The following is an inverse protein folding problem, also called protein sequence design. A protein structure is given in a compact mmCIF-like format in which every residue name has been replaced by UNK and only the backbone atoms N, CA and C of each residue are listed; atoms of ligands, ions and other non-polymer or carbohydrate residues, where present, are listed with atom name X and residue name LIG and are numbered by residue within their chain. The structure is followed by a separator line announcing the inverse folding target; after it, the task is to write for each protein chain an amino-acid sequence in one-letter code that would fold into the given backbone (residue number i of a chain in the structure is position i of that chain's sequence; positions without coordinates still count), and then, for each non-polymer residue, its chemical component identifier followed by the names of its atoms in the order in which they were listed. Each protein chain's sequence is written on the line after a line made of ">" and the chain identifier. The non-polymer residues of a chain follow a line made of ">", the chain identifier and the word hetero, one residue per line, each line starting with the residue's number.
data_IF_133516293295
#
_entry.id   IF_133516293295
#
_cell.length_a   1.000
_cell.length_b   1.000
_cell.length_c   1.000
_cell.angle_alpha   90.00
_cell.angle_beta   90.00
_cell.angle_gamma   90.00
#
_symmetry.space_group_name_H-M   'P 1'
#
loop_
_entity.id
_entity.type
_entity.pdbx_description
1 polymer ?
#
# COMPACT_ATOMS: atom_id res chain seq x y z
N UNK A 1 -14.98 7.41 15.06
CA UNK A 1 -14.10 6.47 15.78
C UNK A 1 -15.60 5.91 17.57
N UNK A 2 -16.33 6.28 18.51
CA UNK A 2 -16.67 6.15 19.29
C UNK A 2 -17.82 5.12 18.44
N UNK A 3 -18.43 5.37 17.39
CA UNK A 3 -19.05 3.85 16.25
C UNK A 3 -18.87 2.75 16.12
N UNK A 4 -17.67 3.25 15.53
CA UNK A 4 -16.85 1.65 15.33
C UNK A 4 -16.54 0.87 16.35
N UNK A 5 -15.80 1.65 17.55
CA UNK A 5 -15.71 0.64 18.95
C UNK A 5 -16.70 0.21 19.55
N UNK A 6 -18.21 0.54 19.86
CA UNK A 6 -19.29 0.04 20.03
C UNK A 6 -19.87 -0.90 18.95
N UNK A 7 -19.30 -0.94 17.85
CA UNK A 7 -19.20 -2.14 16.85
C UNK A 7 -18.50 -3.41 17.25
N UNK A 8 -17.58 -3.10 17.85
CA UNK A 8 -16.53 -3.92 17.52
C UNK A 8 -16.47 -4.35 19.17
N UNK A 9 -16.58 -5.68 18.82
CA UNK A 9 -16.03 -6.68 20.30
C UNK A 9 -15.05 -7.25 20.19
N UNK A 10 -13.88 -7.02 19.34
CA UNK A 10 -12.46 -7.40 19.75
C UNK A 10 -11.84 -6.34 20.86
N UNK A 11 -11.52 -7.00 21.81
CA UNK A 11 -10.52 -6.40 23.11
C UNK A 11 -8.96 -6.83 22.72
N UNK A 12 -8.95 -6.57 21.16
CA UNK A 12 -7.59 -6.57 20.37
C UNK A 12 -7.41 -5.13 20.48
N UNK A 13 -6.05 -4.74 20.54
CA UNK A 13 -5.49 -3.25 20.64
C UNK A 13 -4.98 -3.53 19.26
N UNK A 14 -4.64 -2.07 18.68
CA UNK A 14 -4.25 -1.26 18.06
C UNK A 14 -2.93 -2.01 17.56
N UNK A 15 -2.64 -2.41 15.81
CA UNK A 15 -1.69 -2.62 15.50
C UNK A 15 -0.66 -1.54 14.99
N UNK A 16 -1.57 -0.95 14.03
CA UNK A 16 -1.34 -0.01 13.17
C UNK A 16 -2.47 1.33 13.15
N UNK A 17 -1.39 2.43 12.82
CA UNK A 17 -2.47 3.12 12.40
C UNK A 17 -1.92 4.28 10.96
N UNK A 18 -2.46 4.81 9.94
CA UNK A 18 -2.25 5.43 9.28
C UNK A 18 -3.42 6.75 8.87
N UNK A 19 -2.33 7.49 8.48
CA UNK A 19 -2.86 8.79 8.60
C UNK A 19 -2.34 9.09 7.03
N UNK A 20 -3.64 8.84 6.02
CA UNK A 20 -3.44 8.96 4.50
C UNK A 20 -4.86 9.81 3.64
N UNK A 21 -4.05 10.26 2.14
CA UNK A 21 -5.52 10.44 1.72
C UNK A 21 -5.39 12.02 1.63
N UNK A 22 -5.64 12.79 0.56
CA UNK A 22 -5.12 14.29 0.56
C UNK A 22 -3.26 14.85 1.26
N UNK A 23 -3.35 15.42 1.71
CA UNK A 23 -2.29 15.81 2.32
C UNK A 23 -2.33 15.84 4.32
N UNK A 24 -2.25 14.54 4.81
CA UNK A 24 -2.15 14.39 5.91
C UNK A 24 -1.29 15.60 7.08
N UNK A 25 -0.29 15.69 6.68
CA UNK A 25 1.10 16.12 7.27
C UNK A 25 0.54 17.76 7.32
N UNK A 26 -0.01 18.39 6.54
CA UNK A 26 -0.92 19.60 6.59
C UNK A 26 -1.79 19.78 8.13
N UNK A 27 -2.55 18.04 8.64
CA UNK A 27 -3.02 18.49 9.82
C UNK A 27 -2.21 19.21 11.24
N UNK A 28 -2.63 19.79 11.88
CA UNK A 28 -2.25 20.78 13.13
C UNK A 28 -1.82 19.42 13.76
N UNK A 29 -0.60 19.24 14.62
CA UNK A 29 -0.06 18.44 14.90
C UNK A 29 -0.58 18.07 16.99
N UNK A 30 -1.39 18.66 16.94
CA UNK A 30 -2.37 18.88 18.38
C UNK A 30 -3.92 18.33 18.13
N UNK A 31 -4.09 17.98 17.15
CA UNK A 31 -5.37 17.37 16.25
C UNK A 31 -4.98 15.57 16.08
N UNK A 32 -3.60 16.11 15.30
CA UNK A 32 -2.93 14.43 15.53
C UNK A 32 -3.05 13.51 16.76
N UNK A 33 -2.58 14.74 17.85
CA UNK A 33 -2.35 14.09 19.28
C UNK A 33 -4.22 13.41 19.96
N UNK A 34 -4.82 14.65 19.76
CA UNK A 34 -6.26 14.19 20.25
C UNK A 34 -7.09 13.15 19.61
N UNK A 35 -6.42 12.69 17.93
CA UNK A 35 -7.30 11.52 17.54
C UNK A 35 -6.19 10.18 17.91
N UNK A 36 -4.56 10.22 18.04
CA UNK A 36 -4.37 9.39 19.14
C UNK A 36 -4.29 8.68 19.97
N UNK A 37 -4.83 9.98 20.98
CA UNK A 37 -5.53 10.15 22.26
C UNK A 37 -6.53 9.00 22.51
N UNK A 38 -7.45 9.89 21.83
CA UNK A 38 -9.09 9.07 21.72
C UNK A 38 -9.03 7.90 20.69
N UNK A 39 -8.35 7.37 20.09
CA UNK A 39 -7.81 6.01 19.78
C UNK A 39 -7.46 5.07 20.44
N UNK A 40 -6.15 5.50 21.05
CA UNK A 40 -5.83 4.58 22.06
C UNK A 40 -6.96 4.52 23.55
N UNK A 41 -7.49 5.43 23.81
CA UNK A 41 -8.27 5.40 24.99
C UNK A 41 -9.90 4.59 24.28
N UNK A 42 -9.90 3.99 23.09
CA UNK A 42 -10.74 3.40 22.75
C UNK A 42 -10.71 1.89 22.73
N UNK A 43 -9.28 1.97 21.88
CA UNK A 43 -9.01 0.78 21.33
C UNK A 43 -7.87 -0.04 22.32
N UNK A 44 -7.08 1.12 22.92
CA UNK A 44 -6.04 0.35 22.93
C UNK A 44 -4.64 0.20 22.28
N UNK A 45 -3.17 0.41 22.35
CA UNK A 45 -2.23 0.57 21.34
C UNK A 45 -1.86 -0.71 22.14
N UNK A 46 -1.00 -1.57 21.01
CA UNK A 46 0.34 -2.40 21.04
C UNK A 46 1.41 -1.72 21.51
N UNK A 47 2.39 -2.76 21.98
CA UNK A 47 3.56 -1.75 21.95
C UNK A 47 4.50 -1.94 21.00
N UNK A 48 4.81 -0.52 20.91
CA UNK A 48 5.60 -0.20 19.87
C UNK A 48 4.53 -0.15 18.31
N UNK A 49 3.15 -0.44 18.78
CA UNK A 49 2.64 0.67 17.18
C UNK A 49 3.28 1.14 16.26
N UNK A 50 2.99 0.88 15.02
CA UNK A 50 3.18 1.50 13.97
C UNK A 50 2.03 2.19 13.39
N UNK A 51 2.51 3.89 13.88
CA UNK A 51 1.65 5.17 13.73
C UNK A 51 2.23 5.98 12.73
N UNK A 52 1.59 6.04 11.02
CA UNK A 52 2.40 5.88 9.90
C UNK A 52 1.63 7.78 9.33
N UNK A 53 2.32 8.41 8.57
CA UNK A 53 1.48 9.71 8.51
C UNK A 53 2.19 10.18 7.31
N UNK A 54 1.24 10.27 6.01
CA UNK A 54 1.92 10.34 4.60
C UNK A 54 2.24 12.06 4.31
N UNK A 55 3.54 12.24 4.06
CA UNK A 55 3.79 14.08 3.52
C UNK A 55 4.25 13.99 2.36
N UNK A 56 4.29 15.18 1.64
CA UNK A 56 4.80 15.89 0.80
C UNK A 56 6.25 16.40 1.44
N UNK A 57 7.84 15.95 0.79
CA UNK A 57 8.52 16.43 0.56
C UNK A 57 9.31 17.56 0.58
N UNK A 58 8.18 18.21 0.70
CA UNK A 58 8.52 20.16 0.85
C UNK A 58 8.92 20.60 1.94
N UNK A 59 9.59 21.69 2.25
CA UNK A 59 10.26 22.47 3.27
C UNK A 59 8.78 23.00 4.42
N UNK A 60 7.97 23.22 3.70
CA UNK A 60 6.67 23.58 4.84
C UNK A 60 6.21 22.35 5.62
N UNK A 61 6.87 21.17 5.22
CA UNK A 61 5.69 20.14 5.85
C UNK A 61 7.19 19.52 6.26
N UNK A 62 8.33 19.95 5.88
CA UNK A 62 9.30 19.42 6.31
C UNK A 62 9.47 19.77 8.29
N UNK A 63 9.17 21.26 7.81
CA UNK A 63 9.38 22.41 9.21
C UNK A 63 8.28 21.40 10.51
N UNK A 64 7.41 20.73 10.13
CA UNK A 64 6.49 20.71 10.80
C UNK A 64 7.03 18.71 11.90
N UNK A 65 7.68 18.44 11.39
CA UNK A 65 8.30 17.13 11.89
C UNK A 65 8.34 16.79 12.78
N UNK A 66 8.85 17.87 13.68
CA UNK A 66 9.40 17.45 14.51
C UNK A 66 7.89 17.52 15.94
N UNK A 67 7.03 18.28 15.30
CA UNK A 67 5.98 18.07 16.46
C UNK A 67 5.06 17.33 16.09
N UNK A 68 4.96 16.74 14.60
CA UNK A 68 4.56 15.23 14.37
C UNK A 68 5.26 14.25 14.87
N UNK A 69 6.18 14.07 15.28
CA UNK A 69 6.89 13.20 16.02
C UNK A 69 6.70 12.97 17.47
N UNK A 70 6.43 14.05 18.30
CA UNK A 70 5.90 14.82 19.37
C UNK A 70 4.75 15.02 19.34
N UNK A 71 3.59 14.17 18.45
CA UNK A 71 2.06 14.13 18.47
C UNK A 71 2.23 12.44 18.48
N UNK A 72 2.98 11.73 18.34
CA UNK A 72 3.04 10.14 18.22
C UNK A 72 2.81 9.78 17.13
N UNK A 73 3.10 10.32 16.34
CA UNK A 73 3.57 9.97 14.74
C UNK A 73 4.93 9.66 14.88
N UNK A 74 5.18 7.35 14.40
CA UNK A 74 6.69 7.37 14.41
C UNK A 74 7.05 6.99 13.18
N UNK A 75 6.30 6.76 11.93
CA UNK A 75 6.96 6.34 10.41
C UNK A 75 6.10 7.74 9.26
N UNK A 76 6.88 8.18 8.80
CA UNK A 76 6.42 9.07 7.45
C UNK A 76 6.72 7.87 6.47
N UNK A 77 5.52 8.42 5.69
CA UNK A 77 5.88 8.05 4.04
C UNK A 77 5.82 9.24 3.35
N UNK A 78 7.17 9.56 2.68
CA UNK A 78 7.46 10.80 2.08
C UNK A 78 7.21 10.53 0.39
N UNK A 79 6.42 11.42 -0.31
CA UNK A 79 5.83 11.02 -1.84
C UNK A 79 7.30 11.82 -2.60
N UNK A 80 8.21 11.56 -2.49
CA UNK A 80 9.19 12.16 -3.22
C UNK A 80 8.98 11.87 -5.32
N UNK A 81 8.40 11.29 -5.34
CA UNK A 81 8.26 10.89 -6.99
C UNK A 81 9.34 10.79 -7.68
N UNK A 82 10.05 11.44 -7.72
CA UNK A 82 11.90 10.99 -8.28
C UNK A 82 12.26 12.47 -7.88
N UNK A 83 13.95 12.39 -8.21
CA UNK A 83 15.03 12.57 -8.38
C UNK A 83 15.58 13.97 -9.45
N UNK A 84 14.50 13.70 -10.28
CA UNK A 84 15.12 14.56 -11.36
C UNK A 84 13.72 15.76 -11.38
N UNK A 85 14.21 16.75 -11.37
CA UNK A 85 13.29 18.25 -11.75
C UNK A 85 12.06 17.91 -12.58
N UNK A 86 12.96 17.81 -13.80
CA UNK A 86 11.91 17.64 -15.41
C UNK A 86 11.08 16.31 -14.87
N UNK A 87 11.26 15.54 -14.48
CA UNK A 87 10.25 14.47 -14.32
C UNK A 87 9.38 14.72 -12.85
N UNK A 88 9.45 15.66 -12.03
CA UNK A 88 8.81 15.89 -11.10
C UNK A 88 8.12 16.90 -11.86
N UNK A 89 8.71 17.94 -12.32
CA UNK A 89 7.45 18.69 -13.61
C UNK A 89 6.29 17.80 -14.02
N UNK A 90 6.89 16.77 -14.65
CA UNK A 90 5.97 16.51 -15.80
C UNK A 90 4.86 15.40 -14.92
N UNK A 91 5.21 14.57 -13.85
CA UNK A 91 4.35 14.44 -12.70
C UNK A 91 3.46 15.65 -12.14
N UNK A 92 4.07 16.80 -11.96
CA UNK A 92 2.74 18.06 -11.65
C UNK A 92 3.40 17.58 -10.20
N UNK A 93 4.56 17.37 -9.64
CA UNK A 93 4.97 17.88 -8.22
C UNK A 93 5.18 19.49 -8.36
N UNK A 94 5.39 19.82 -7.32
CA UNK A 94 5.64 21.36 -6.99
C UNK A 94 6.97 21.59 -6.12
N UNK A 95 7.36 20.43 -5.23
CA UNK A 95 8.61 20.42 -5.16
C UNK A 95 9.92 19.75 -6.21
N UNK A 96 10.87 20.69 -5.99
CA UNK A 96 12.28 19.65 -6.29
C UNK A 96 13.06 18.44 -6.04
N UNK A 97 13.72 18.04 -7.07
CA UNK A 97 14.54 17.03 -5.92
C UNK A 97 15.41 17.31 -4.61
N UNK A 98 16.03 18.57 -4.77
CA UNK A 98 17.04 18.95 -3.61
C UNK A 98 16.16 19.34 -2.59
N UNK A 99 14.90 19.53 -2.76
CA UNK A 99 13.99 20.16 -1.71
C UNK A 99 13.91 18.41 -1.06
N UNK A 100 12.95 17.55 -1.82
CA UNK A 100 12.79 15.92 -1.51
C UNK A 100 13.96 15.60 -0.74
N UNK A 101 15.14 15.42 -1.34
CA UNK A 101 16.51 14.69 -0.45
C UNK A 101 16.83 16.07 0.93
N UNK A 102 16.42 17.33 1.00
CA UNK A 102 16.79 17.74 2.70
C UNK A 102 15.41 17.23 3.40
N UNK A 103 14.26 17.06 2.80
CA UNK A 103 12.73 16.48 3.18
C UNK A 103 13.03 15.31 4.17
N UNK A 104 13.95 14.00 3.20
CA UNK A 104 14.29 12.50 3.89
C UNK A 104 14.92 13.14 4.96
N UNK A 105 16.33 13.62 4.81
CA UNK A 105 17.67 13.83 6.30
C UNK A 105 16.67 14.47 7.68
N UNK A 106 15.57 15.49 6.85
CA UNK A 106 14.81 16.30 8.54
C UNK A 106 13.51 14.97 8.91
N UNK A 107 13.64 14.02 8.39
CA UNK A 107 12.39 13.17 8.82
C UNK A 107 13.14 11.96 9.36
N UNK A 108 14.67 11.62 8.31
CA UNK A 108 15.30 10.49 9.31
C UNK A 108 15.57 11.15 10.88
N UNK A 109 15.95 12.50 10.81
CA UNK A 109 16.40 13.19 12.57
C UNK A 109 15.23 12.95 13.72
N UNK A 110 13.85 12.63 12.60
CA UNK A 110 12.45 12.91 13.76
C UNK A 110 11.72 11.56 13.90
N UNK A 111 11.58 10.25 12.65
CA UNK A 111 10.97 9.52 12.69
C UNK A 111 11.77 8.45 12.76
N UNK A 112 11.98 7.65 14.01
CA UNK A 112 12.30 6.32 13.65
C UNK A 112 12.45 5.18 12.26
N UNK A 113 11.26 5.50 11.74
CA UNK A 113 11.13 4.63 10.61
C UNK A 113 10.60 6.12 9.50
N UNK A 114 11.17 5.76 8.25
CA UNK A 114 10.97 6.71 6.74
C UNK A 114 11.07 5.82 5.91
N UNK A 115 9.86 5.90 5.21
CA UNK A 115 9.45 5.85 3.89
C UNK A 115 9.92 6.76 3.05
N UNK A 116 10.20 6.19 1.48
CA UNK A 116 10.27 6.89 -0.15
C UNK A 116 9.50 6.40 -0.57
N UNK A 117 8.84 7.27 -1.78
CA UNK A 117 7.51 6.45 -2.57
C UNK A 117 8.25 7.51 -4.07
N UNK A 118 8.79 6.61 -4.72
CA UNK A 118 9.15 6.74 -6.15
C UNK A 118 8.25 6.26 -7.30
N UNK A 119 8.55 6.76 -8.49
CA UNK A 119 7.85 5.86 -9.72
C UNK A 119 8.77 6.20 -10.55
N UNK A 120 8.37 4.66 -11.16
CA UNK A 120 9.70 4.37 -12.08
C UNK A 120 8.62 4.15 -13.86
N UNK A 121 9.27 3.30 -14.66
CA UNK A 121 8.89 3.05 -15.89
C UNK A 121 7.77 3.89 -16.58
N UNK A 122 8.53 5.80 -16.53
CA UNK A 122 7.95 6.20 -16.88
C UNK A 122 8.14 6.51 -18.56
N UNK A 123 7.77 7.13 -19.60
CA UNK A 123 8.00 7.35 -20.92
C UNK A 123 9.11 7.87 -21.84
N UNK A 124 9.59 6.59 -22.09
CA UNK A 124 10.83 6.85 -22.66
C UNK A 124 12.19 6.72 -21.21
N UNK A 125 12.27 6.50 -20.10
CA UNK A 125 12.68 6.03 -19.03
C UNK A 125 13.61 4.84 -19.79
N UNK A 126 15.13 4.59 -19.64
CA UNK A 126 15.78 3.96 -19.62
C UNK A 126 16.48 3.10 -18.62
N UNK A 127 17.01 2.21 -18.76
CA UNK A 127 17.29 1.06 -18.06
C UNK A 127 18.58 1.90 -17.06
N UNK A 128 19.72 2.78 -18.04
CA UNK A 128 20.82 3.33 -17.46
C UNK A 128 20.07 4.62 -16.60
N UNK A 129 18.93 5.11 -16.96
CA UNK A 129 18.46 6.35 -16.23
C UNK A 129 17.75 5.94 -14.89
N UNK A 130 17.18 5.17 -15.11
CA UNK A 130 16.31 4.03 -13.65
C UNK A 130 17.39 3.35 -12.59
N UNK A 131 18.55 3.04 -13.27
CA UNK A 131 19.87 2.15 -12.54
C UNK A 131 20.11 3.77 -11.85
N UNK A 132 20.48 4.62 -12.34
CA UNK A 132 21.27 5.63 -11.69
C UNK A 132 20.31 6.48 -10.23
N UNK A 133 19.34 6.73 -10.69
CA UNK A 133 18.50 6.86 -10.06
C UNK A 133 17.90 6.25 -8.75
N UNK A 134 17.83 5.53 -9.04
CA UNK A 134 17.38 3.86 -7.95
C UNK A 134 18.88 3.83 -7.04
N UNK A 135 19.93 4.12 -7.62
CA UNK A 135 21.24 4.00 -6.72
C UNK A 135 21.44 5.54 -5.59
N UNK A 136 21.05 6.42 -6.62
CA UNK A 136 20.73 7.62 -5.48
C UNK A 136 20.12 7.62 -4.10
N UNK A 137 18.48 7.11 -4.51
CA UNK A 137 17.58 6.77 -3.89
C UNK A 137 17.80 6.07 -2.68
N UNK A 138 18.70 4.73 -3.32
CA UNK A 138 19.15 3.75 -2.35
C UNK A 138 20.51 4.28 -1.37
N UNK A 139 21.12 5.19 -1.46
CA UNK A 139 22.26 6.09 -0.40
C UNK A 139 21.59 6.84 0.08
N UNK A 140 19.99 7.44 -0.26
CA UNK A 140 19.48 8.10 1.00
C UNK A 140 18.79 7.49 2.12
N UNK A 141 19.65 5.98 2.10
CA UNK A 141 19.50 4.98 3.41
C UNK A 141 18.27 5.17 4.04
N UNK A 142 16.86 5.12 3.82
CA UNK A 142 15.95 4.80 4.73
C UNK A 142 15.52 3.08 4.66
N UNK A 143 14.97 2.91 5.71
CA UNK A 143 14.48 1.37 5.80
C UNK A 143 13.48 0.57 4.85
N UNK A 144 12.45 1.18 4.18
CA UNK A 144 11.90 0.89 3.55
C UNK A 144 11.66 2.40 2.10
N UNK A 145 10.90 1.41 1.26
CA UNK A 145 10.66 2.13 -0.11
C UNK A 145 9.29 1.56 -1.15
N UNK A 146 8.59 2.54 -1.49
CA UNK A 146 7.68 2.36 -2.34
C UNK A 146 7.84 2.75 -3.83
N UNK A 147 7.89 1.90 -4.77
CA UNK A 147 8.40 1.82 -5.57
C UNK A 147 6.98 1.29 -6.96
N UNK A 148 6.69 2.25 -7.48
CA UNK A 148 5.40 2.23 -8.59
C UNK A 148 6.19 2.37 -9.90
N UNK A 149 5.74 1.67 -10.62
CA UNK A 149 5.49 1.50 -12.04
C UNK A 149 4.16 2.64 -12.49
N UNK A 150 4.91 3.43 -13.48
CA UNK A 150 3.80 4.58 -13.68
C UNK A 150 2.52 4.24 -14.54
N UNK A 151 1.33 4.25 -13.63
CA UNK A 151 0.26 3.99 -14.66
C UNK A 151 -0.86 4.98 -15.10
N UNK A 152 -1.43 4.42 -15.98
CA UNK A 152 -2.27 5.38 -16.52
C UNK A 152 -3.93 5.41 -16.69
N UNK A 153 -4.24 5.59 -14.97
CA UNK A 153 -5.26 5.30 -14.50
C UNK A 153 -6.62 6.16 -15.43
N UNK A 154 -7.58 5.78 -15.54
CA UNK A 154 -8.66 6.44 -16.21
C UNK A 154 -9.09 7.57 -15.82
N UNK A 155 -9.90 8.48 -16.93
CA UNK A 155 -10.27 9.84 -15.80
C UNK A 155 -9.10 10.29 -15.74
N UNK A 156 -7.81 10.75 -15.48
CA UNK A 156 -6.75 11.17 -14.91
C UNK A 156 -6.40 12.42 -16.43
N UNK A 157 -5.26 13.51 -16.02
CA UNK A 157 -4.86 13.61 -17.22
C UNK A 157 -3.84 13.25 -17.83
N UNK A 158 -3.12 12.66 -17.39
CA UNK A 158 -2.28 11.27 -18.36
C UNK A 158 -3.24 10.37 -19.39
N UNK A 159 -4.34 10.07 -19.03
CA UNK A 159 -5.04 9.07 -19.59
C UNK A 159 -5.29 9.92 -20.86
N UNK A 160 -5.66 11.47 -21.02
CA UNK A 160 -6.23 12.40 -21.61
C UNK A 160 -4.75 12.61 -22.65
N UNK A 161 -3.58 12.72 -21.72
CA UNK A 161 -2.42 12.95 -22.31
C UNK A 161 -2.24 12.20 -23.48
N UNK A 162 -2.59 11.19 -23.48
CA UNK A 162 -1.95 9.80 -23.76
C UNK A 162 -2.82 9.47 -25.15
N UNK A 163 -4.33 9.88 -25.16
CA UNK A 163 -5.19 9.53 -25.61
C UNK A 163 -5.02 10.41 -26.92
N UNK A 164 -4.40 11.89 -26.70
CA UNK A 164 -3.99 12.75 -27.15
C UNK A 164 -2.37 12.98 -28.15
N UNK A 165 -1.91 11.38 -27.79
CA UNK A 165 -0.77 11.63 -28.45
C UNK A 165 0.43 12.42 -28.06
N UNK A 166 -0.06 13.01 -26.52
CA UNK A 166 1.35 13.69 -26.29
C UNK A 166 2.69 12.91 -25.76
N UNK A 167 2.60 11.78 -25.63
CA UNK A 167 3.52 10.44 -25.00
C UNK A 167 2.50 9.12 -24.84
N UNK A 168 3.39 8.19 -25.52
CA UNK A 168 3.38 7.20 -25.15
C UNK A 168 3.72 6.36 -23.87
N UNK A 169 3.11 5.67 -22.99
CA UNK A 169 3.74 4.55 -21.91
C UNK A 169 5.15 4.48 -22.28
N UNK A 170 5.67 3.33 -21.26
CA UNK A 170 6.50 2.60 -21.84
C UNK A 170 5.96 1.64 -22.02
N UNK A 171 6.57 0.76 -23.27
CA UNK A 171 6.06 -0.80 -23.52
C UNK A 171 6.04 -1.44 -22.42
N UNK A 172 5.69 -2.73 -22.90
CA UNK A 172 5.21 -3.73 -21.67
C UNK A 172 6.82 -4.91 -20.96
N UNK A 173 7.35 -4.39 -22.61
CA UNK A 173 8.64 -5.53 -22.43
C UNK A 173 9.89 -4.53 -21.65
N UNK A 174 10.36 -3.53 -21.77
CA UNK A 174 10.99 -2.34 -21.06
C UNK A 174 10.53 -2.35 -19.43
N UNK A 175 8.66 -2.34 -19.38
CA UNK A 175 8.30 -1.72 -18.01
C UNK A 175 8.71 -3.60 -17.71
N UNK A 176 8.60 -4.38 -17.65
CA UNK A 176 9.34 -5.73 -17.14
C UNK A 176 10.71 -6.00 -16.90
N UNK A 177 11.62 -5.33 -17.71
CA UNK A 177 12.81 -5.31 -17.30
C UNK A 177 13.13 -4.14 -16.07
N UNK A 178 12.64 -3.03 -16.37
CA UNK A 178 12.82 -2.29 -15.24
C UNK A 178 12.28 -2.49 -14.18
N UNK A 179 11.00 -3.86 -13.80
CA UNK A 179 10.46 -4.27 -12.83
C UNK A 179 12.16 -5.33 -12.27
N UNK A 180 12.32 -6.25 -12.94
CA UNK A 180 13.00 -6.95 -12.78
C UNK A 180 14.69 -6.02 -11.96
N UNK A 181 15.01 -5.28 -12.86
CA UNK A 181 16.10 -4.46 -11.91
C UNK A 181 16.03 -3.89 -10.50
N UNK A 182 14.93 -3.37 -10.87
CA UNK A 182 14.73 -2.90 -9.40
C UNK A 182 13.95 -3.76 -8.37
N UNK A 183 13.87 -4.75 -8.78
CA UNK A 183 14.29 -5.95 -7.62
C UNK A 183 15.79 -6.32 -6.94
N UNK A 184 16.32 -6.68 -7.97
CA UNK A 184 17.44 -6.89 -8.17
C UNK A 184 18.18 -5.92 -7.34
N UNK A 185 18.28 -4.54 -7.62
CA UNK A 185 19.42 -3.08 -6.96
C UNK A 185 18.50 -3.47 -5.38
N UNK A 186 17.26 -3.52 -4.92
CA UNK A 186 16.60 -3.55 -4.02
C UNK A 186 16.98 -4.42 -2.98
N UNK A 187 17.66 -6.01 -3.83
CA UNK A 187 17.78 -6.89 -2.76
C UNK A 187 19.13 -6.59 -2.57
N UNK A 188 20.25 -6.44 -3.50
CA UNK A 188 21.30 -6.16 -3.27
C UNK A 188 21.97 -5.13 -2.40
N UNK A 189 20.51 -4.09 -2.03
CA UNK A 189 20.86 -3.13 -1.03
C UNK A 189 19.94 -3.61 0.77
N UNK A 190 19.88 -4.44 0.42
CA UNK A 190 19.21 -5.48 1.78
C UNK A 190 17.73 -5.26 2.15
N UNK A 191 16.64 -4.07 0.92
CA UNK A 191 15.66 -4.17 0.61
C UNK A 191 15.02 -4.63 -0.17
N UNK A 192 14.81 -6.35 0.27
CA UNK A 192 14.20 -7.48 -0.53
C UNK A 192 12.37 -6.78 -0.41
N UNK A 193 12.02 -6.78 -1.83
CA UNK A 193 10.93 -6.38 -2.35
C UNK A 193 9.91 -7.94 -1.26
N UNK A 194 8.87 -7.30 -0.12
CA UNK A 194 8.25 -8.27 0.62
C UNK A 194 6.57 -8.35 0.11
N UNK A 195 6.05 -7.31 -1.31
CA UNK A 195 4.99 -7.34 -1.82
C UNK A 195 5.46 -7.03 -3.33
N UNK A 196 4.47 -6.12 -4.05
CA UNK A 196 4.72 -6.29 -5.50
C UNK A 196 5.31 -4.90 -5.89
N UNK A 197 5.26 -4.14 -4.65
CA UNK A 197 5.94 -2.44 -5.06
C UNK A 197 6.41 -2.11 -3.90
N UNK A 198 6.75 -2.57 -2.74
CA UNK A 198 7.20 -2.05 -1.22
C UNK A 198 8.39 -2.95 -0.72
N UNK A 199 9.67 -2.63 -0.99
CA UNK A 199 10.95 -2.90 -0.63
C UNK A 199 10.88 -2.65 1.01
N UNK A 200 11.31 -3.21 1.39
CA UNK A 200 12.01 -3.15 3.16
C UNK A 200 13.08 -3.80 3.67
N UNK A 201 13.80 -3.57 4.81
CA UNK A 201 14.61 -4.34 5.14
C UNK A 201 14.04 -5.37 5.96
N UNK A 202 13.83 -6.52 6.85
CA UNK A 202 13.45 -7.47 7.31
C UNK A 202 12.89 -6.79 8.51
N UNK A 203 11.86 -6.47 9.08
CA UNK A 203 11.22 -6.50 10.10
C UNK A 203 11.07 -4.76 9.88
N UNK A 204 11.17 -4.27 9.16
CA UNK A 204 10.69 -2.65 8.42
C UNK A 204 9.69 -2.62 7.61
N UNK A 205 9.12 -3.55 7.09
CA UNK A 205 7.81 -3.69 6.62
C UNK A 205 6.49 -2.76 7.01
N UNK A 206 5.89 -2.08 5.93
CA UNK A 206 4.43 -1.33 6.85
C UNK A 206 3.54 -2.37 7.46
N UNK A 207 3.01 -1.94 8.25
CA UNK A 207 2.29 -3.00 9.06
C UNK A 207 1.18 -3.05 8.73
N UNK A 208 0.68 -1.53 8.33
CA UNK A 208 -0.41 -1.06 7.47
C UNK A 208 -0.59 -2.03 6.27
N UNK A 209 0.79 -2.07 5.14
CA UNK A 209 0.08 -2.52 4.33
C UNK A 209 0.57 -3.85 4.69
N UNK A 210 0.73 -5.15 4.95
CA UNK A 210 0.32 -5.98 5.94
C UNK A 210 -0.58 -6.26 6.36
N UNK A 211 -1.38 -5.60 6.96
CA UNK A 211 -2.89 -5.64 7.03
C UNK A 211 -3.67 -5.72 6.01
N UNK A 212 -3.90 -4.97 5.20
CA UNK A 212 -4.12 -5.82 4.18
C UNK A 212 -4.26 -6.65 3.28
N UNK A 213 -2.83 -6.85 2.71
CA UNK A 213 -2.17 -8.16 2.36
C UNK A 213 -2.69 -9.33 3.14
N UNK A 214 -2.58 -9.26 4.20
CA UNK A 214 -2.74 -10.45 4.76
C UNK A 214 -4.35 -10.55 5.39
N UNK A 215 -4.87 -9.99 4.95
CA UNK A 215 -6.27 -10.00 4.83
C UNK A 215 -6.58 -10.03 6.32
N UNK A 216 -6.49 -8.71 7.18
CA UNK A 216 -6.66 -9.01 8.10
C UNK A 216 -7.87 -7.71 8.56
N UNK A 217 -8.30 -7.63 9.64
CA UNK A 217 -10.18 -6.57 9.75
C UNK A 217 -9.03 -5.26 10.09
N UNK A 218 -9.85 -4.45 9.11
CA UNK A 218 -9.43 -2.48 9.51
C UNK A 218 -10.50 -1.90 9.67
N UNK A 219 -10.23 -0.19 10.21
CA UNK A 219 -11.15 0.20 10.35
C UNK A 219 -10.84 1.52 9.66
N UNK A 220 -11.66 2.06 8.72
CA UNK A 220 -11.80 3.42 8.07
C UNK A 220 -12.27 4.64 8.75
N UNK A 221 -11.22 5.93 8.73
CA UNK A 221 -12.38 6.62 9.47
C UNK A 221 -12.11 8.18 9.12
N UNK A 222 -12.86 8.61 8.21
CA UNK A 222 -12.72 10.22 7.63
C UNK A 222 -13.32 10.03 6.11
N UNK A 223 -13.24 10.94 5.64
CA UNK A 223 -13.82 11.05 4.38
C UNK A 223 -13.60 10.24 2.77
N UNK A 224 -14.78 9.91 1.92
CA UNK A 224 -13.82 8.08 1.21
C UNK A 224 -12.87 7.09 2.22
N UNK A 225 -12.77 7.39 3.39
CA UNK A 225 -12.15 5.80 3.86
C UNK A 225 -13.25 4.67 3.44
N UNK A 226 -12.75 3.86 3.77
CA UNK A 226 -12.69 2.17 3.73
C UNK A 226 -12.51 1.37 4.53
N UNK A 227 -13.42 0.44 5.30
CA UNK A 227 -13.06 -0.58 5.87
C UNK A 227 -13.30 -1.92 5.95
N UNK A 228 -12.75 -2.96 6.16
CA UNK A 228 -13.76 -4.06 6.61
C UNK A 228 -13.01 -5.17 7.42
N UNK A 229 -14.09 -5.20 8.33
CA UNK A 229 -14.16 -5.61 9.56
C UNK A 229 -15.12 -7.09 10.05
N UNK A 230 -14.54 -8.38 10.18
CA UNK A 230 -15.07 -9.49 10.84
C UNK A 230 -15.58 -9.55 8.81
N UNK A 231 -17.15 -10.01 8.41
CA UNK A 231 -17.61 -10.20 7.24
C UNK A 231 -18.66 -9.26 6.11
N UNK A 232 -18.17 -7.50 7.07
CA UNK A 232 -18.43 -6.62 6.97
C UNK A 232 -17.25 -5.58 6.01
N UNK A 233 -17.67 -5.13 4.72
CA UNK A 233 -17.19 -4.37 3.94
C UNK A 233 -17.57 -2.83 3.78
N UNK A 234 -17.16 -1.57 4.53
CA UNK A 234 -17.68 -0.30 4.36
C UNK A 234 -17.32 1.24 3.86
N UNK A 235 -17.52 1.61 2.86
CA UNK A 235 -17.49 3.19 2.56
C UNK A 235 -18.21 3.78 3.00
N UNK A 236 -17.02 5.21 3.56
CA UNK A 236 -17.57 6.66 3.90
C UNK A 236 -18.03 7.72 2.75
N UNK A 237 -18.40 8.45 3.24
CA UNK A 237 -18.84 9.65 2.15
C UNK A 237 -17.74 10.12 1.75
N UNK A 238 -17.63 10.22 0.51
CA UNK A 238 -16.29 10.83 0.07
C UNK A 238 -15.64 12.25 0.01
N UNK A 239 -17.12 13.13 0.00
CA UNK A 239 -16.89 14.61 -0.13
C UNK A 239 -17.23 14.66 1.41
N UNK A 240 -16.57 15.68 2.11
CA UNK A 240 -15.99 15.95 3.18
C UNK A 240 -17.57 16.89 4.09
N UNK A 241 -18.15 17.36 2.97
CA UNK A 241 -19.84 17.64 3.86
C UNK A 241 -21.04 16.70 4.14
N UNK A 242 -20.46 16.40 3.13
CA UNK A 242 -21.67 15.14 3.02
C UNK A 242 -21.00 13.50 4.46
N UNK A 243 -19.84 13.86 4.49
CA UNK A 243 -19.35 13.10 5.28
C UNK A 243 -19.88 13.55 6.65
N UNK A 244 -19.40 14.95 6.90
CA UNK A 244 -19.83 15.42 8.17
C UNK A 244 -21.22 15.73 8.59
N UNK A 245 -22.14 15.99 7.73
CA UNK A 245 -23.44 15.48 7.85
C UNK A 245 -24.01 14.01 8.06
N UNK A 246 -23.47 13.53 7.83
CA UNK A 246 -23.68 12.04 7.83
C UNK A 246 -23.18 11.90 9.23
N UNK A 247 -22.09 12.40 10.12
CA UNK A 247 -21.83 12.23 11.34
C UNK A 247 -22.61 13.39 12.31
N UNK A 248 -22.61 13.87 11.81
CA UNK A 248 -24.23 14.59 13.05
C UNK A 248 -25.13 14.02 12.73
N UNK A 249 -25.82 14.09 12.01
CA UNK A 249 -27.02 13.33 11.46
C UNK A 249 -27.30 11.18 12.31
N UNK A 250 -25.85 10.59 11.87
CA UNK A 250 -26.03 9.23 12.50
C UNK A 250 -24.92 8.99 12.89
N UNK A 251 -24.49 10.16 14.13
CA UNK A 251 -22.98 9.68 14.55
C UNK A 251 -22.13 8.52 14.04
N UNK A 252 -21.98 8.26 12.62
CA UNK A 252 -20.89 7.79 11.67
C UNK A 252 -21.29 8.79 10.19
N UNK A 253 -20.14 8.36 9.41
CA UNK A 253 -20.06 9.18 8.35
C UNK A 253 -20.24 8.02 7.17
N UNK A 254 -20.30 7.02 7.34
CA UNK A 254 -20.96 5.38 6.67
C UNK A 254 -21.82 5.65 5.22
N UNK A 255 -21.59 5.59 3.90
CA UNK A 255 -22.07 5.86 3.03
C UNK A 255 -23.08 4.32 2.37
N UNK A 256 -21.95 3.58 2.70
CA UNK A 256 -21.94 1.88 2.15
C UNK A 256 -21.35 0.96 3.43
N UNK A 257 -22.52 -0.16 3.66
CA UNK A 257 -22.50 -0.91 4.23
C UNK A 257 -22.76 -2.77 3.48
N UNK A 258 -21.81 -3.64 3.16
CA UNK A 258 -22.06 -4.60 2.69
C UNK A 258 -21.44 -5.74 3.57
N UNK A 259 -22.39 -6.85 3.48
CA UNK A 259 -21.66 -8.03 3.83
C UNK A 259 -21.09 -8.60 3.17
N UNK A 260 -20.08 -9.40 3.32
CA UNK A 260 -19.53 -10.19 2.46
C UNK A 260 -19.31 -11.70 2.58
N UNK A 261 -19.81 -12.86 1.52
CA UNK A 261 -19.76 -13.87 1.88
C UNK A 261 -18.61 -14.78 2.17
N UNK A 262 -18.82 -16.10 2.75
CA UNK A 262 -17.27 -16.56 2.94
C UNK A 262 -16.88 -17.13 1.57
N UNK A 263 -17.22 -17.04 0.36
CA UNK A 263 -16.19 -17.25 -0.78
C UNK A 263 -15.93 -16.32 -1.29
N UNK A 264 -16.29 -14.86 -0.79
CA UNK A 264 -16.13 -13.80 -1.33
C UNK A 264 -14.97 -12.97 -0.59
N UNK A 265 -14.86 -13.23 0.57
CA UNK A 265 -13.78 -13.38 1.52
C UNK A 265 -12.74 -14.31 0.76
N UNK A 266 -12.75 -15.20 0.98
CA UNK A 266 -12.12 -16.32 0.84
C UNK A 266 -11.00 -15.52 -0.46
N UNK A 267 -11.87 -15.58 -1.70
CA UNK A 267 -10.98 -14.85 -2.78
C UNK A 267 -10.58 -13.54 -2.75
N UNK A 268 -10.78 -12.95 -1.53
CA UNK A 268 -10.20 -11.52 -1.73
C UNK A 268 -9.26 -11.86 -0.83
N UNK A 269 -9.00 -12.44 0.07
CA UNK A 269 -7.64 -13.43 0.93
C UNK A 269 -6.37 -13.76 -0.08
N UNK A 270 -7.15 -15.03 -1.05
CA UNK A 270 -6.15 -15.50 -1.90
C UNK A 270 -5.59 -14.30 -2.85
N UNK A 271 -6.51 -13.58 -3.75
CA UNK A 271 -5.82 -12.50 -4.27
C UNK A 271 -5.08 -11.62 -3.87
N UNK A 272 -4.96 -10.97 -2.50
CA UNK A 272 -4.42 -10.17 -2.24
C UNK A 272 -3.18 -10.75 -0.98
N UNK A 273 -3.06 -12.10 -0.47
CA UNK A 273 -2.48 -12.77 -0.11
C UNK A 273 -1.00 -13.66 -1.02
N UNK A 274 -1.23 -13.25 -2.08
CA UNK A 274 -0.68 -14.01 -3.36
C UNK A 274 0.00 -12.91 -3.88
N UNK A 275 0.20 -11.04 -3.75
CA UNK A 275 0.85 -10.33 -3.94
C UNK A 275 2.33 -10.22 -2.63
N UNK A 276 2.27 -11.31 -1.44
CA UNK A 276 3.17 -10.92 -0.42
C UNK A 276 4.33 -11.82 -1.14
N UNK A 277 5.42 -11.90 -1.16
CA UNK A 277 6.71 -12.25 -1.42
C UNK A 277 6.62 -13.91 -0.27
N UNK A 278 6.19 -13.94 0.93
CA UNK A 278 5.99 -15.03 1.48
C UNK A 278 4.88 -15.40 1.58
N UNK A 279 4.41 -15.56 0.51
CA UNK A 279 3.08 -16.41 -0.24
C UNK A 279 1.59 -16.86 1.11
N UNK A 280 0.54 -17.72 0.67
CA UNK A 280 -0.04 -17.55 1.25
C UNK A 280 -0.58 -19.06 1.86
N UNK A 281 -0.89 -19.67 3.04
CA UNK A 281 -1.07 -20.68 3.50
C UNK A 281 -3.01 -21.25 3.06
N UNK A 282 -3.00 -22.38 2.01
CA UNK A 282 -4.23 -22.60 1.76
C UNK A 282 -5.14 -23.13 2.63
N UNK A 283 -4.35 -23.99 3.96
CA UNK A 283 -5.17 -24.68 4.55
C UNK A 283 -5.69 -23.53 6.03
N UNK A 284 -5.02 -22.60 6.34
CA UNK A 284 -5.41 -21.30 6.74
C UNK A 284 -6.19 -20.33 6.32
N UNK A 285 -6.28 -20.47 5.17
CA UNK A 285 -7.62 -19.57 4.18
C UNK A 285 -8.82 -20.60 4.10
N UNK A 286 -8.78 -22.03 3.85
CA UNK A 286 -9.83 -22.80 3.88
C UNK A 286 -10.42 -22.49 5.17
N UNK A 287 -9.52 -23.15 6.19
CA UNK A 287 -9.90 -22.99 7.54
C UNK A 287 -11.10 -21.96 8.77
N UNK A 288 -10.51 -20.71 8.08
CA UNK A 288 -10.60 -19.11 8.11
C UNK A 288 -12.37 -19.18 7.68
N UNK A 289 -12.35 -19.54 6.29
CA UNK A 289 -13.63 -18.95 5.35
C UNK A 289 -14.41 -20.36 5.16
N UNK A 290 -14.26 -21.50 5.95
CA UNK A 290 -14.82 -23.18 5.86
C UNK A 290 -15.07 -23.23 4.45
N UNK A 291 -13.71 -22.97 3.26
CA UNK A 291 -13.82 -23.72 2.21
C UNK A 291 -12.80 -24.47 1.49
N UNK A 292 -12.99 -25.23 1.01
CA UNK A 292 -11.75 -26.74 0.55
C UNK A 292 -10.84 -26.07 -0.26
N UNK A 293 -9.46 -26.13 -0.41
CA UNK A 293 -8.24 -25.68 -1.15
C UNK A 293 -8.78 -25.94 -3.23
N UNK A 294 -9.27 -27.04 -3.47
CA UNK A 294 -10.25 -27.05 -4.59
C UNK A 294 -11.17 -25.74 -4.72
N UNK A 295 -11.96 -25.56 -3.70
CA UNK A 295 -12.60 -24.33 -4.28
C UNK A 295 -12.30 -23.23 -4.21
N UNK A 296 -10.78 -22.84 -4.03
CA UNK A 296 -10.06 -22.08 -3.94
C UNK A 296 -9.16 -21.96 -5.54
N UNK A 297 -8.07 -22.83 -5.74
CA UNK A 297 -7.09 -23.58 -6.69
C UNK A 297 -7.67 -23.96 -7.53
N UNK A 298 -7.62 -23.87 -8.95
CA UNK A 298 -7.23 -24.89 -10.15
C UNK A 298 -5.91 -25.64 -9.61
N UNK A 299 -6.21 -26.90 -9.42
CA UNK A 299 -4.99 -27.90 -9.45
C UNK A 299 -4.43 -27.80 -10.36
N UNK A 300 -4.84 -27.86 -11.92
CA UNK A 300 -4.29 -27.97 -12.98
C UNK A 300 -3.43 -26.85 -13.87
N UNK A 301 -3.73 -25.44 -13.50
CA UNK A 301 -3.55 -23.98 -13.59
C UNK A 301 -2.04 -24.53 -12.74
N UNK A 302 -2.46 -24.29 -11.22
CA UNK A 302 -1.11 -24.72 -10.66
C UNK A 302 -0.19 -25.27 -11.07
N UNK A 303 -0.18 -26.78 -11.25
CA UNK A 303 0.73 -27.97 -12.08
C UNK A 303 1.60 -26.95 -12.76
N UNK A 304 1.21 -26.36 -14.05
CA UNK A 304 1.18 -26.21 -15.36
C UNK A 304 2.22 -24.69 -14.83
N UNK A 305 1.66 -23.46 -13.57
CA UNK A 305 2.56 -22.77 -13.32
C UNK A 305 3.83 -23.07 -12.61
N UNK A 306 3.31 -24.47 -11.77
CA UNK A 306 4.71 -24.22 -10.74
C UNK A 306 5.82 -24.90 -12.23
N UNK A 307 5.20 -25.80 -13.11
CA UNK A 307 6.41 -26.45 -14.44
C UNK A 307 7.10 -25.40 -15.08
N UNK A 308 6.63 -24.24 -15.31
CA UNK A 308 7.18 -22.98 -16.06
C UNK A 308 7.75 -21.96 -15.15
N UNK A 309 7.74 -22.62 -13.51
CA UNK A 309 8.64 -21.78 -12.93
C UNK A 309 7.93 -20.23 -11.86
N UNK A 310 6.64 -19.89 -12.76
CA UNK A 310 6.38 -18.41 -12.39
C UNK A 310 5.68 -18.51 -10.87
N UNK A 311 4.89 -19.95 -10.28
CA UNK A 311 4.04 -20.40 -8.71
C UNK A 311 5.66 -21.62 -8.38
N UNK A 312 5.47 -21.29 -7.02
CA UNK A 312 5.91 -22.30 -5.83
C UNK A 312 4.79 -22.93 -5.15
N UNK A 313 4.99 -24.20 -4.57
CA UNK A 313 4.21 -24.59 -3.70
C UNK A 313 4.88 -25.50 -2.66
N UNK A 314 5.15 -25.53 -1.29
CA UNK A 314 5.48 -26.25 0.03
C UNK A 314 4.34 -26.78 0.81
N UNK A 315 3.93 -27.51 0.69
CA UNK A 315 3.05 -28.38 1.36
C UNK A 315 1.66 -27.52 1.00
N UNK A 316 1.18 -26.82 2.08
CA UNK A 316 -0.07 -26.20 2.49
C UNK A 316 -0.04 -24.41 1.77
N UNK A 317 1.39 -24.19 1.44
CA UNK A 317 1.47 -22.64 1.38
C UNK A 317 1.79 -22.67 -0.79
N UNK A 318 1.62 -21.58 -0.95
CA UNK A 318 1.62 -21.41 -2.44
C UNK A 318 1.95 -20.01 -2.50
N UNK A 319 2.86 -19.66 -3.42
CA UNK A 319 3.24 -18.05 -3.62
C UNK A 319 3.63 -17.86 -5.26
N UNK A 320 4.05 -16.42 -5.47
CA UNK A 320 4.42 -16.30 -6.88
C UNK A 320 5.89 -16.09 -6.74
N UNK A 321 6.67 -16.68 -7.75
CA UNK A 321 8.32 -16.78 -7.99
C UNK A 321 8.69 -15.58 -8.04
N UNK A 322 9.96 -14.72 -8.25
CA UNK A 322 10.23 -13.63 -8.77
C UNK A 322 10.04 -13.33 -10.12
N UNK A 323 10.15 -14.53 -11.05
CA UNK A 323 9.61 -15.02 -12.35
C UNK A 323 8.34 -14.28 -12.53
N UNK A 324 7.13 -15.11 -12.60
CA UNK A 324 6.15 -15.14 -11.93
C UNK A 324 5.46 -13.87 -11.62
N UNK A 325 6.06 -12.66 -10.56
CA UNK A 325 6.07 -11.40 -10.28
C UNK A 325 4.95 -10.58 -11.32
N UNK A 326 5.67 -10.62 -12.67
CA UNK A 326 5.45 -9.51 -13.74
C UNK A 326 3.98 -9.92 -14.23
N UNK A 327 3.79 -11.08 -14.15
CA UNK A 327 2.54 -11.65 -14.47
C UNK A 327 1.31 -11.53 -13.87
N UNK A 328 1.98 -11.26 -12.40
CA UNK A 328 0.75 -11.59 -10.87
C UNK A 328 -0.64 -11.39 -11.68
N UNK A 329 -1.26 -10.63 -11.88
CA UNK A 329 -2.50 -9.95 -12.60
C UNK A 329 -2.79 -11.10 -13.00
N UNK A 330 -2.20 -11.70 -14.18
CA UNK A 330 -2.97 -12.82 -15.52
C UNK A 330 -2.31 -14.07 -14.35
N UNK A 331 -1.55 -14.63 -13.71
CA UNK A 331 -1.65 -15.79 -12.96
C UNK A 331 -3.03 -15.67 -12.00
N UNK A 332 -2.96 -14.46 -11.26
CA UNK A 332 -4.51 -14.53 -10.50
C UNK A 332 -5.48 -14.85 -11.28
N UNK A 333 -5.83 -14.83 -12.22
CA UNK A 333 -7.13 -14.75 -13.19
C UNK A 333 -6.99 -16.10 -13.51
N UNK A 334 -6.13 -16.69 -13.57
CA UNK A 334 -6.26 -18.35 -13.78
C UNK A 334 -6.15 -19.16 -13.18
N UNK A 335 -5.57 -18.90 -11.86
CA UNK A 335 -5.05 -19.62 -10.67
C UNK A 335 -6.87 -19.99 -10.02
N UNK A 336 -6.86 -19.02 -9.75
CA UNK A 336 -7.89 -18.71 -8.66
C UNK A 336 -9.17 -19.19 -9.19
N UNK A 337 -10.31 -20.00 -8.79
CA UNK A 337 -11.54 -21.01 -9.61
C UNK A 337 -12.14 -19.81 -9.82
N UNK A 338 -12.47 -20.03 -11.08
CA UNK A 338 -13.79 -18.82 -11.90
C UNK A 338 -14.91 -18.16 -10.49
N UNK A 339 -15.23 -19.78 -10.16
CA UNK A 339 -16.88 -19.36 -8.91
C UNK A 339 -16.32 -18.61 -8.48
N UNK A 340 -14.94 -18.23 -7.68
CA UNK A 340 -14.66 -17.02 -6.72
C UNK A 340 -15.02 -15.66 -7.07
N UNK A 341 -14.46 -15.36 -8.07
CA UNK A 341 -14.44 -14.30 -9.39
C UNK A 341 -15.85 -13.59 -9.92
N UNK A 342 -16.65 -14.14 -9.65
CA UNK A 342 -17.75 -14.20 -10.61
C UNK A 342 -18.82 -13.73 -9.63
N UNK A 343 -19.06 -13.39 -8.37
CA UNK A 343 -19.58 -13.10 -7.61
C UNK A 343 -20.04 -11.05 -7.27
#
# INVERSE_FOLDING_TARGET
>A
MRHEHGEACSDEPLTSIFFGGGTPSLMPPALVSILLCEAERLWGFEPGIEITLEANPSSVEAATFADLALAGVNRVSLGVQSLRDDVLRFLGRLHGADEAVKAVEVAQSHFSRVSIDLIYARPKQSENDWTMELAEALALGTDHMSLYQLTIEPTTRFATDVRRGIFDPLDDDNAADLFALTRSMTDAAGLPAYEVSNHARPGQESRHNLTYWRYQDYIGIGPGAHGRRRNEATVRHKKPENYLSAVADQSHGIAEARMLDRREQASEALLMGLRLGEGIDLAAIGGRFDVTTSDLIDASKMALYQDLGLVWSEEEKIGVTAQGMPLLDALLGELVQADLVAS
#
